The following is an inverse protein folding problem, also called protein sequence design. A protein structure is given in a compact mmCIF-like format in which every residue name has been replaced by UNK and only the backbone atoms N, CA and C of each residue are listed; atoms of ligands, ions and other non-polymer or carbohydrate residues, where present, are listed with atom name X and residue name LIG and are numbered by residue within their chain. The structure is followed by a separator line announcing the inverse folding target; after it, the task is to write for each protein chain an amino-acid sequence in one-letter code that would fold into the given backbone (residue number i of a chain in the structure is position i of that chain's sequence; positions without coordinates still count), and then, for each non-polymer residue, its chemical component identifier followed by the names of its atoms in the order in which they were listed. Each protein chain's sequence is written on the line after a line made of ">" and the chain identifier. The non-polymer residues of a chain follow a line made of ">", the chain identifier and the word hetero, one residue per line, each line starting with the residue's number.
data_IF_026126392699
#
_entry.id   IF_026126392699
#
_cell.length_a   1.000
_cell.length_b   1.000
_cell.length_c   1.000
_cell.angle_alpha   90.00
_cell.angle_beta   90.00
_cell.angle_gamma   90.00
#
_symmetry.space_group_name_H-M   'P 1'
#
loop_
_entity.id
_entity.type
_entity.pdbx_description
1 polymer ?
#
# COMPACT_ATOMS: atom_id res chain seq x y z
N UNK A 1 -3.86 1.68 -1.44
CA UNK A 1 -4.66 0.88 -0.85
C UNK A 1 -5.98 0.92 -1.68
N UNK A 2 -6.23 2.24 -1.76
CA UNK A 2 -7.59 2.48 -2.02
C UNK A 2 -8.94 1.52 -1.43
N UNK A 3 -9.59 1.38 -2.31
CA UNK A 3 -10.72 0.31 -1.98
C UNK A 3 -10.64 -0.54 -1.33
N UNK A 4 -9.51 -1.41 -1.27
CA UNK A 4 -9.17 -2.71 -0.46
C UNK A 4 -8.70 -3.81 -1.20
N UNK A 5 -9.36 -3.76 -2.51
CA UNK A 5 -9.50 -4.69 -3.78
C UNK A 5 -8.65 -5.66 -3.16
N UNK A 6 -7.00 -5.74 -3.16
CA UNK A 6 -6.08 -6.75 -2.90
C UNK A 6 -6.66 -7.07 -1.34
N UNK A 7 -7.12 -6.69 -1.02
CA UNK A 7 -7.01 -7.22 0.65
C UNK A 7 -8.43 -8.34 0.40
N UNK A 8 -9.67 -7.65 0.03
CA UNK A 8 -10.77 -8.70 -0.73
C UNK A 8 -10.02 -10.33 -1.80
N UNK A 9 -9.28 -10.12 -2.13
CA UNK A 9 -8.71 -11.31 -3.00
C UNK A 9 -7.95 -11.79 -1.95
N UNK A 10 -6.96 -11.79 -1.27
CA UNK A 10 -6.69 -11.94 0.10
C UNK A 10 -6.88 -13.33 0.96
N UNK A 11 -8.37 -12.24 1.02
CA UNK A 11 -9.20 -13.32 2.29
C UNK A 11 -9.66 -14.22 1.35
N UNK A 12 -10.42 -14.10 0.27
CA UNK A 12 -11.15 -15.03 -0.50
C UNK A 12 -10.02 -15.87 -0.62
N UNK A 13 -8.72 -15.81 -0.89
CA UNK A 13 -7.54 -16.83 -1.44
C UNK A 13 -7.14 -17.55 0.29
N UNK A 14 -7.67 -16.85 1.14
CA UNK A 14 -7.25 -17.76 2.40
C UNK A 14 -5.82 -16.98 3.28
N UNK A 15 -5.09 -16.13 2.62
CA UNK A 15 -3.99 -15.41 2.50
C UNK A 15 -4.32 -14.43 3.55
N UNK A 16 -3.34 -14.77 4.77
CA UNK A 16 -3.37 -13.53 6.05
C UNK A 16 -2.76 -12.07 5.22
N UNK A 17 -3.07 -10.33 5.55
CA UNK A 17 -2.70 -9.61 4.40
C UNK A 17 -2.29 -8.37 5.46
N UNK A 18 -1.78 -7.64 5.29
CA UNK A 18 -1.46 -6.10 6.21
C UNK A 18 -1.89 -5.06 4.76
N UNK A 19 -2.89 -4.31 4.82
CA UNK A 19 -3.36 -2.64 4.34
C UNK A 19 -3.02 -1.96 4.80
N UNK A 20 -1.94 -0.85 3.68
CA UNK A 20 -1.92 0.34 4.65
C UNK A 20 -1.95 1.48 3.76
N UNK A 21 -2.65 2.25 4.04
CA UNK A 21 -3.11 3.49 3.62
C UNK A 21 -2.58 4.72 4.67
N UNK A 22 -2.21 5.78 3.90
CA UNK A 22 -2.17 7.29 4.64
C UNK A 22 -3.26 8.37 4.58
N UNK A 23 -4.54 7.85 3.61
CA UNK A 23 -5.73 8.19 3.60
C UNK A 23 -6.81 7.81 4.87
N UNK A 24 -7.25 7.70 5.77
CA UNK A 24 -8.26 7.58 6.49
C UNK A 24 -9.58 6.86 5.92
N UNK A 25 -9.90 8.01 4.99
CA UNK A 25 -10.98 7.38 3.80
C UNK A 25 -11.03 5.63 2.99
N UNK A 26 -9.83 5.69 2.17
CA UNK A 26 -9.31 4.69 2.01
C UNK A 26 -9.66 3.91 2.80
N UNK A 27 -8.45 3.79 4.29
CA UNK A 27 -8.91 2.78 5.56
C UNK A 27 -10.20 2.42 5.32
N UNK A 28 -11.18 3.56 5.96
CA UNK A 28 -12.94 3.13 6.28
C UNK A 28 -13.49 2.59 5.31
N UNK A 29 -13.06 2.74 4.31
CA UNK A 29 -13.65 1.93 2.47
C UNK A 29 -13.67 0.45 2.46
N UNK A 30 -12.05 0.37 3.05
CA UNK A 30 -11.27 -0.86 2.75
C UNK A 30 -12.28 -2.10 3.89
N UNK A 31 -12.05 -1.30 5.40
CA UNK A 31 -12.59 -1.80 6.01
C UNK A 31 -13.73 -2.17 6.17
N UNK A 32 -15.28 -1.66 5.83
CA UNK A 32 -16.76 -1.76 5.27
C UNK A 32 -16.27 -2.83 3.81
N UNK A 33 -15.40 -2.73 2.98
CA UNK A 33 -15.42 -3.59 1.82
C UNK A 33 -15.05 -5.23 2.77
N UNK A 34 -14.48 -5.72 3.33
CA UNK A 34 -13.94 -6.41 4.16
C UNK A 34 -14.94 -7.25 5.50
N UNK A 35 -16.00 -6.40 5.23
CA UNK A 35 -17.55 -7.24 5.92
C UNK A 35 -18.08 -8.07 6.18
N UNK A 36 -17.53 -9.01 4.66
CA UNK A 36 -18.18 -10.17 4.29
C UNK A 36 -18.33 -11.15 4.82
N UNK A 37 -18.96 -12.60 5.12
CA UNK A 37 -18.52 -13.91 5.66
C UNK A 37 -17.33 -14.31 4.98
N UNK A 38 -16.58 -15.35 5.06
CA UNK A 38 -15.60 -16.52 4.11
C UNK A 38 -15.52 -17.42 4.58
N UNK A 39 -15.55 -18.39 4.26
CA UNK A 39 -15.17 -20.28 5.06
C UNK A 39 -13.85 -20.25 4.95
N UNK A 40 -12.47 -18.48 4.55
CA UNK A 40 -11.32 -18.89 4.92
C UNK A 40 -11.16 -18.07 6.04
N UNK A 41 -9.46 -19.00 6.59
CA UNK A 41 -9.32 -18.35 8.16
C UNK A 41 -8.32 -17.45 7.92
N UNK A 42 -7.59 -16.46 7.07
CA UNK A 42 -7.33 -15.40 6.53
C UNK A 42 -7.30 -14.61 7.98
N UNK A 43 -6.15 -13.67 7.91
CA UNK A 43 -6.41 -12.45 8.88
C UNK A 43 -5.68 -11.39 8.18
N UNK A 44 -7.08 -9.87 7.97
CA UNK A 44 -6.69 -9.25 7.36
C UNK A 44 -6.76 -8.21 8.45
N UNK A 45 -5.38 -7.52 8.64
CA UNK A 45 -5.45 -6.24 9.34
C UNK A 45 -5.57 -4.81 8.05
N UNK A 46 -6.12 -3.81 8.84
CA UNK A 46 -5.67 -2.71 8.07
C UNK A 46 -5.39 -1.56 8.55
N UNK A 47 -4.48 -0.91 8.58
CA UNK A 47 -3.94 0.71 9.34
C UNK A 47 -4.05 1.63 8.61
N UNK A 48 -3.97 2.63 9.30
CA UNK A 48 -3.86 4.31 8.66
C UNK A 48 -2.33 4.19 9.14
N UNK A 49 -1.62 4.86 8.11
CA UNK A 49 0.10 4.85 8.07
C UNK A 49 0.96 4.90 7.21
N UNK A 50 2.10 5.94 7.29
CA UNK A 50 3.09 5.71 6.07
C UNK A 50 4.16 4.72 5.24
N UNK A 51 4.26 4.11 4.16
CA UNK A 51 5.00 2.89 4.09
C UNK A 51 6.05 3.56 4.03
N UNK A 52 6.47 4.55 4.29
CA UNK A 52 7.77 5.07 4.41
C UNK A 52 8.24 4.88 5.76
N UNK A 53 7.55 4.07 6.79
CA UNK A 53 7.43 4.18 8.67
C UNK A 53 6.55 2.85 8.87
N UNK A 54 7.59 1.49 8.36
CA UNK A 54 6.59 0.48 8.26
C UNK A 54 7.62 -0.21 10.04
N UNK A 55 8.02 0.70 10.55
CA UNK A 55 8.43 -0.40 12.01
C UNK A 55 7.52 -1.19 12.83
N UNK A 56 6.71 -1.24 12.39
CA UNK A 56 5.42 -2.02 13.38
C UNK A 56 5.51 -3.39 12.30
N UNK A 57 6.10 -3.58 11.51
CA UNK A 57 6.43 -4.83 10.60
C UNK A 57 7.73 -5.24 11.11
N UNK A 58 8.23 -6.26 11.70
CA UNK A 58 9.69 -6.85 11.55
C UNK A 58 10.43 -6.99 10.55
N UNK A 59 11.68 -7.21 10.58
CA UNK A 59 12.82 -7.27 9.53
C UNK A 59 12.03 -8.87 8.57
N UNK A 60 12.40 -8.72 7.04
CA UNK A 60 11.95 -10.15 6.44
C UNK A 60 10.57 -10.75 7.29
N UNK A 61 9.34 -10.62 7.16
CA UNK A 61 8.30 -10.48 7.33
C UNK A 61 7.45 -11.17 6.97
N UNK A 62 7.51 -10.37 5.42
CA UNK A 62 6.69 -10.15 4.81
C UNK A 62 6.88 -11.26 3.13
N UNK A 63 5.95 -11.89 3.00
CA UNK A 63 6.11 -12.86 1.98
C UNK A 63 5.74 -12.06 0.45
N UNK A 64 5.23 -11.36 0.47
CA UNK A 64 4.92 -10.31 -1.21
C UNK A 64 4.33 -9.27 -0.87
N UNK A 65 4.64 -8.45 -1.70
CA UNK A 65 4.46 -7.02 -1.45
C UNK A 65 3.75 -6.74 -2.46
N UNK A 66 2.55 -6.03 -2.85
CA UNK A 66 1.80 -5.34 -3.76
C UNK A 66 1.57 -3.81 -3.91
N UNK A 67 2.06 -3.13 -4.84
CA UNK A 67 1.59 -1.56 -4.61
C UNK A 67 1.43 -1.25 -5.53
N UNK A 68 0.46 0.44 -5.54
CA UNK A 68 0.01 1.03 -6.72
C UNK A 68 0.49 2.43 -5.94
N UNK A 69 1.80 2.99 -6.04
CA UNK A 69 2.07 4.37 -5.56
C UNK A 69 1.26 5.24 -6.33
N UNK A 70 0.77 6.51 -5.89
CA UNK A 70 0.19 7.89 -6.57
C UNK A 70 1.18 8.23 -7.57
N UNK A 71 0.66 9.00 -8.49
CA UNK A 71 1.57 9.63 -9.62
C UNK A 71 1.69 11.15 -9.31
N UNK A 72 3.25 11.56 -9.72
CA UNK A 72 3.43 12.50 -9.00
C UNK A 72 2.83 13.97 -10.04
N UNK A 73 2.26 15.16 -9.79
CA UNK A 73 1.57 15.73 -10.12
C UNK A 73 0.23 15.87 -11.36
N UNK A 74 -0.11 14.62 -11.20
CA UNK A 74 -1.11 13.53 -12.48
C UNK A 74 -2.43 13.52 -11.66
N UNK A 75 -2.17 12.71 -10.28
CA UNK A 75 -3.54 12.68 -9.62
C UNK A 75 -3.65 12.94 -8.20
N UNK A 76 -4.47 13.52 -7.37
CA UNK A 76 -4.50 14.05 -6.53
C UNK A 76 -5.27 12.86 -5.92
N UNK A 77 -4.68 12.33 -4.97
CA UNK A 77 -4.97 11.63 -4.16
C UNK A 77 -6.11 11.78 -2.71
N UNK A 78 -5.34 12.91 -2.11
CA UNK A 78 -5.90 13.63 -0.66
C UNK A 78 -5.56 15.08 -0.91
N UNK A 79 -5.86 16.48 -0.37
CA UNK A 79 -5.93 17.62 0.35
C UNK A 79 -5.45 17.80 1.48
N UNK A 80 -4.05 17.69 1.37
CA UNK A 80 -3.55 18.80 3.00
C UNK A 80 -3.09 17.57 3.42
N UNK A 81 -3.17 16.50 3.59
CA UNK A 81 -2.65 15.58 4.27
C UNK A 81 -0.97 15.39 4.44
N UNK A 82 -0.32 15.35 5.80
CA UNK A 82 1.10 15.13 5.69
C UNK A 82 1.27 13.62 5.25
N UNK A 83 2.48 13.76 4.25
CA UNK A 83 3.25 12.61 3.78
C UNK A 83 2.52 11.89 2.72
N UNK A 84 1.35 12.66 2.52
CA UNK A 84 0.86 12.12 1.08
C UNK A 84 1.56 12.73 -0.02
N UNK A 85 2.71 12.18 -0.77
CA UNK A 85 3.05 12.08 -1.62
C UNK A 85 3.07 12.45 -3.47
N UNK A 86 1.91 12.02 -3.56
CA UNK A 86 0.87 12.71 -4.70
C UNK A 86 0.53 14.16 -4.94
N UNK A 87 1.10 15.06 -3.75
CA UNK A 87 1.28 16.69 -3.81
C UNK A 87 2.85 17.19 -4.10
N UNK A 88 3.47 15.72 -4.60
CA UNK A 88 5.08 16.45 -4.31
C UNK A 88 5.64 16.45 -6.53
N UNK A 89 6.22 17.39 -6.30
CA UNK A 89 7.12 17.36 -7.64
C UNK A 89 8.10 16.29 -7.76
N UNK A 90 8.45 15.80 -9.30
CA UNK A 90 9.05 14.79 -9.27
C UNK A 90 10.39 14.48 -8.80
N UNK A 91 11.01 15.55 -8.04
CA UNK A 91 11.98 15.00 -7.65
C UNK A 91 11.75 14.66 -5.95
N UNK A 92 11.16 15.42 -5.59
CA UNK A 92 10.72 15.58 -3.83
C UNK A 92 9.58 13.80 -4.32
N UNK A 93 9.03 13.51 -4.93
CA UNK A 93 8.70 12.09 -4.94
C UNK A 93 9.16 11.41 -5.23
N UNK A 94 10.57 11.05 -5.73
CA UNK A 94 11.74 10.03 -6.19
C UNK A 94 12.29 9.98 -4.63
N UNK A 95 12.85 10.88 -4.17
CA UNK A 95 13.31 11.06 -2.70
C UNK A 95 11.64 10.32 -1.57
N UNK A 96 10.96 10.55 -1.73
CA UNK A 96 9.79 9.78 -1.05
C UNK A 96 9.89 8.43 -1.40
N UNK A 97 9.68 7.92 -2.97
CA UNK A 97 9.77 6.95 -2.60
C UNK A 97 10.88 5.91 -2.64
N UNK A 98 12.10 6.91 -2.68
CA UNK A 98 13.13 5.74 -2.07
C UNK A 98 13.15 5.64 -0.52
N UNK A 99 12.42 6.16 0.58
CA UNK A 99 11.85 5.84 1.83
C UNK A 99 10.97 4.44 1.95
N UNK A 100 10.21 4.58 0.73
CA UNK A 100 9.19 3.31 0.78
C UNK A 100 9.44 2.32 0.14
N UNK A 101 10.72 2.48 -0.76
CA UNK A 101 11.53 0.80 -1.18
C UNK A 101 12.80 0.89 0.32
N UNK A 102 13.20 1.17 0.34
CA UNK A 102 13.69 1.00 1.91
C UNK A 102 13.21 0.40 2.75
N UNK A 103 11.59 0.80 3.17
CA UNK A 103 11.25 -0.03 4.26
C UNK A 103 10.73 -1.54 3.51
N UNK A 104 10.19 -1.50 2.53
CA UNK A 104 9.60 -2.53 1.48
C UNK A 104 10.69 -3.82 1.39
N UNK A 105 12.19 -3.23 0.82
CA UNK A 105 13.10 -4.10 1.19
C UNK A 105 13.22 -4.80 2.52
N UNK A 106 13.25 -3.72 3.32
CA UNK A 106 13.54 -4.44 5.05
C UNK A 106 12.87 -5.33 5.43
N UNK A 107 11.04 -5.14 5.40
CA UNK A 107 10.16 -5.82 5.84
C UNK A 107 9.92 -6.95 5.00
N UNK A 108 10.34 -7.43 3.49
CA UNK A 108 10.46 -8.28 2.60
C UNK A 108 11.06 -9.67 3.23
N UNK A 109 10.85 -10.63 2.77
CA UNK A 109 11.52 -11.61 3.14
C UNK A 109 12.89 -12.09 1.89
N UNK A 110 13.58 -12.56 2.11
CA UNK A 110 14.78 -13.11 1.00
C UNK A 110 14.29 -13.74 0.00
N UNK A 111 14.38 -13.33 -1.40
CA UNK A 111 14.28 -14.16 -2.11
C UNK A 111 12.70 -13.95 -2.62
N UNK A 112 11.61 -13.40 -1.86
CA UNK A 112 10.28 -13.15 -2.09
C UNK A 112 10.31 -11.60 -2.87
N UNK A 113 8.98 -11.40 -3.52
CA UNK A 113 8.66 -10.44 -4.97
C UNK A 113 7.89 -9.40 -4.24
N UNK A 114 8.31 -7.87 -4.71
CA UNK A 114 7.60 -6.87 -4.44
C UNK A 114 6.98 -6.40 -5.93
N UNK A 115 5.63 -6.70 -6.18
CA UNK A 115 5.06 -6.13 -7.18
C UNK A 115 4.45 -4.56 -7.22
N UNK A 116 5.52 -3.64 -8.15
CA UNK A 116 4.90 -2.44 -8.11
C UNK A 116 4.19 -2.02 -9.40
N UNK A 117 2.95 -1.78 -9.23
CA UNK A 117 2.08 -1.20 -10.26
C UNK A 117 2.62 0.61 -10.71
N UNK A 118 2.99 0.53 -12.22
CA UNK A 118 3.45 2.14 -12.69
C UNK A 118 2.71 2.05 -13.54
N UNK A 119 1.44 3.38 -13.90
CA UNK A 119 0.88 3.75 -14.91
C UNK A 119 1.99 4.94 -16.06
N UNK A 120 2.39 4.58 -16.88
CA UNK A 120 3.04 5.46 -17.44
C UNK A 120 1.68 6.33 -18.70
N UNK A 121 1.97 7.39 -18.48
CA UNK A 121 0.92 8.48 -19.06
C UNK A 121 2.18 8.81 -20.34
N UNK A 122 1.69 8.42 -21.38
CA UNK A 122 2.54 8.64 -22.84
C UNK A 122 1.41 9.22 -22.99
N UNK A 123 1.74 10.38 -23.26
CA UNK A 123 0.59 11.54 -23.75
C UNK A 123 1.63 11.32 -25.69
N UNK A 124 1.00 10.64 -26.76
CA UNK A 124 1.08 10.57 -27.81
C UNK A 124 0.16 11.99 -28.65
#
# INVERSE_FOLDING_TARGET
>A
MGSGTTLVEAKLLGRNAVGIDINPQSVSISETNLQFHCDTSSKIYIREGNAAELHFIKDAYIDFICTHPPYADIIKYSEGIEGDISMLGVKSFIDAMDKVAYEAYRVLKKGKMCAVMILSLIHI
#
